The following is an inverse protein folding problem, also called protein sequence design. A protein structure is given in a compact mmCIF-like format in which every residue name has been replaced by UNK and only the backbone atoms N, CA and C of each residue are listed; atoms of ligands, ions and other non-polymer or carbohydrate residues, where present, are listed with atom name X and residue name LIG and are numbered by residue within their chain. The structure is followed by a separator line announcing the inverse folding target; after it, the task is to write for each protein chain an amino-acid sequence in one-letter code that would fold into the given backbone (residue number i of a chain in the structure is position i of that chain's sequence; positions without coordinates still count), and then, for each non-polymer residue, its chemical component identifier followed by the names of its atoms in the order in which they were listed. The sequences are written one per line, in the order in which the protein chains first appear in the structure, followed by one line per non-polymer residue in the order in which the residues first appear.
data_IF_519632873425
#
_entry.id   IF_519632873425
#
_cell.length_a   1.000
_cell.length_b   1.000
_cell.length_c   1.000
_cell.angle_alpha   90.00
_cell.angle_beta   90.00
_cell.angle_gamma   90.00
#
_symmetry.space_group_name_H-M   'P 1'
#
loop_
_entity.id
_entity.type
_entity.pdbx_description
1 polymer ?
#
# COMPACT_ATOMS: atom_id res chain seq x y z
N UNK A 1 -99.21 -4.59 64.71
CA UNK A 1 -99.25 -5.67 65.68
C UNK A 1 -100.53 -6.15 64.93
N UNK A 2 -100.24 -7.55 65.01
CA UNK A 2 -101.54 -8.23 64.28
C UNK A 2 -102.03 -9.49 65.67
N UNK A 3 -103.27 -9.51 66.14
CA UNK A 3 -103.58 -10.18 66.83
C UNK A 3 -104.24 -11.73 66.07
N UNK A 4 -103.76 -12.85 66.56
CA UNK A 4 -104.03 -14.47 65.89
C UNK A 4 -104.65 -14.71 67.31
N UNK A 5 -105.87 -15.23 67.37
CA UNK A 5 -106.53 -15.79 68.02
C UNK A 5 -106.65 -17.43 67.87
N UNK A 6 -105.88 -18.46 68.53
CA UNK A 6 -106.19 -20.32 67.49
C UNK A 6 -107.51 -20.20 67.93
N UNK A 7 -108.05 -20.08 68.66
CA UNK A 7 -109.33 -20.24 69.36
C UNK A 7 -110.09 -20.10 68.23
N UNK A 8 -110.14 -19.31 67.17
CA UNK A 8 -111.32 -19.32 65.73
C UNK A 8 -110.56 -20.24 64.51
N UNK A 9 -109.36 -20.80 64.56
CA UNK A 9 -109.04 -21.98 63.83
C UNK A 9 -108.37 -23.09 64.37
N UNK A 10 -108.93 -23.58 64.72
CA UNK A 10 -108.32 -24.98 66.04
C UNK A 10 -107.66 -26.32 64.95
N UNK A 11 -107.67 -25.87 63.64
CA UNK A 11 -106.96 -26.82 63.06
C UNK A 11 -105.59 -25.87 62.47
N UNK A 12 -104.96 -25.33 63.17
CA UNK A 12 -103.74 -24.49 62.85
C UNK A 12 -102.76 -24.66 64.01
N UNK A 13 -101.49 -24.94 63.92
CA UNK A 13 -100.64 -25.43 64.78
C UNK A 13 -99.25 -24.43 64.63
N UNK A 14 -98.97 -24.61 66.33
CA UNK A 14 -97.43 -23.93 66.09
C UNK A 14 -96.71 -24.16 66.34
N UNK A 15 -95.29 -24.03 65.46
CA UNK A 15 -94.11 -24.86 65.65
C UNK A 15 -92.67 -23.78 65.69
N UNK A 16 -92.19 -23.98 66.74
CA UNK A 16 -90.82 -22.84 67.30
C UNK A 16 -89.88 -23.31 66.18
N UNK A 17 -89.36 -22.55 65.57
CA UNK A 17 -88.26 -22.35 64.89
C UNK A 17 -87.35 -22.18 65.17
N UNK A 18 -85.53 -22.44 65.39
CA UNK A 18 -84.87 -21.57 66.04
C UNK A 18 -83.66 -21.30 64.52
N UNK A 19 -83.56 -20.21 64.39
CA UNK A 19 -83.02 -19.89 62.94
C UNK A 19 -81.96 -18.35 63.28
N UNK A 20 -80.64 -18.44 63.02
CA UNK A 20 -79.74 -17.59 63.12
C UNK A 20 -79.88 -16.83 64.51
N UNK A 21 -79.53 -17.31 65.37
CA UNK A 21 -80.03 -17.49 66.98
C UNK A 21 -81.17 -17.30 67.69
N UNK A 22 -82.28 -16.56 67.15
CA UNK A 22 -83.60 -16.02 67.22
C UNK A 22 -84.69 -17.05 67.46
N UNK A 23 -85.42 -17.17 68.31
CA UNK A 23 -86.73 -17.83 68.05
C UNK A 23 -87.80 -17.21 66.35
N UNK A 24 -88.28 -17.94 65.89
CA UNK A 24 -89.23 -17.32 65.10
C UNK A 24 -90.35 -18.44 65.43
N UNK A 25 -91.65 -18.07 64.68
CA UNK A 25 -92.97 -19.20 65.52
C UNK A 25 -93.51 -19.06 63.82
N UNK A 26 -93.85 -20.22 63.63
CA UNK A 26 -94.63 -20.43 62.38
C UNK A 26 -95.79 -21.02 62.55
N UNK A 27 -96.85 -20.65 61.58
CA UNK A 27 -98.41 -21.12 61.74
C UNK A 27 -98.35 -22.27 60.98
N UNK A 28 -99.00 -23.49 60.85
CA UNK A 28 -98.73 -24.38 59.66
C UNK A 28 -99.94 -25.36 59.54
N UNK A 29 -100.55 -25.44 58.74
CA UNK A 29 -102.13 -26.42 58.35
C UNK A 29 -101.44 -28.10 58.66
N UNK A 30 -101.86 -28.93 59.30
CA UNK A 30 -101.55 -30.20 59.15
C UNK A 30 -102.92 -30.80 58.04
N UNK A 31 -102.80 -30.88 57.35
CA UNK A 31 -103.45 -31.96 56.68
C UNK A 31 -102.62 -33.16 56.78
N UNK A 32 -104.02 -34.60 57.28
CA UNK A 32 -103.74 -35.76 57.46
C UNK A 32 -102.56 -36.12 56.69
N UNK A 33 -101.49 -36.79 57.62
CA UNK A 33 -100.26 -37.15 57.24
C UNK A 33 -98.94 -37.09 56.13
N UNK A 34 -99.57 -35.62 55.65
CA UNK A 34 -98.27 -34.87 54.70
C UNK A 34 -97.09 -33.98 55.55
N UNK A 35 -96.14 -33.74 54.83
CA UNK A 35 -95.72 -32.65 55.60
C UNK A 35 -96.28 -31.18 55.83
N UNK A 36 -96.34 -30.65 56.64
CA UNK A 36 -96.82 -29.15 57.33
C UNK A 36 -96.69 -27.74 56.38
N UNK A 37 -97.75 -27.70 55.57
CA UNK A 37 -97.60 -26.61 54.49
C UNK A 37 -97.21 -25.27 55.65
N UNK A 38 -96.55 -24.61 55.89
CA UNK A 38 -96.47 -23.33 56.59
C UNK A 38 -97.09 -21.62 55.87
N UNK A 39 -98.12 -21.63 56.84
CA UNK A 39 -98.98 -20.68 56.34
C UNK A 39 -98.73 -19.16 56.32
N UNK A 40 -97.72 -19.20 57.48
CA UNK A 40 -97.05 -17.36 57.53
C UNK A 40 -96.40 -17.35 59.00
N UNK A 41 -95.20 -17.26 58.90
CA UNK A 41 -94.75 -16.43 60.65
C UNK A 41 -94.83 -15.59 61.67
N UNK A 42 -95.19 -15.83 62.55
CA UNK A 42 -95.46 -15.25 63.99
C UNK A 42 -94.24 -14.90 64.03
N UNK A 43 -94.07 -12.86 64.42
CA UNK A 43 -93.05 -12.92 65.45
C UNK A 43 -93.42 -12.31 66.72
N UNK A 44 -93.51 -12.94 67.92
CA UNK A 44 -94.31 -12.34 69.59
C UNK A 44 -93.20 -11.56 69.90
N UNK A 45 -92.32 -10.61 69.11
CA UNK A 45 -92.24 -9.67 69.77
C UNK A 45 -93.11 -8.44 69.34
N UNK A 46 -93.88 -9.16 67.78
CA UNK A 46 -94.40 -7.57 67.09
C UNK A 46 -95.71 -7.78 67.31
N UNK A 47 -96.02 -9.03 66.90
CA UNK A 47 -97.83 -9.81 67.18
C UNK A 47 -97.92 -10.63 68.24
N UNK A 48 -99.14 -10.65 68.80
CA UNK A 48 -99.77 -10.83 70.06
C UNK A 48 -100.78 -12.46 69.25
N UNK A 49 -100.36 -13.34 70.05
CA UNK A 49 -100.67 -14.70 70.00
C UNK A 49 -102.12 -15.08 70.93
N UNK A 50 -103.24 -15.10 71.25
CA UNK A 50 -103.79 -15.22 72.38
C UNK A 50 -104.35 -17.01 71.72
N UNK A 51 -104.09 -18.02 72.95
CA UNK A 51 -104.88 -19.17 73.32
C UNK A 51 -105.99 -19.02 74.49
N UNK A 52 -107.04 -19.50 74.45
CA UNK A 52 -108.22 -18.91 75.49
C UNK A 52 -108.23 -18.07 75.93
N UNK A 53 -108.26 -17.00 74.87
CA UNK A 53 -108.16 -15.48 75.73
C UNK A 53 -107.10 -14.90 76.23
N UNK A 54 -105.82 -15.76 76.46
CA UNK A 54 -104.39 -15.70 77.83
C UNK A 54 -103.53 -15.32 76.17
N UNK A 55 -102.69 -14.17 76.87
CA UNK A 55 -101.31 -13.89 75.65
C UNK A 55 -100.35 -14.55 75.81
N UNK A 56 -100.13 -15.65 74.97
CA UNK A 56 -98.57 -16.42 75.09
C UNK A 56 -97.58 -15.53 74.81
N UNK A 57 -96.61 -15.40 75.86
CA UNK A 57 -95.76 -14.55 75.62
C UNK A 57 -94.32 -15.46 75.23
N UNK A 58 -92.95 -15.17 74.34
CA UNK A 58 -91.76 -16.01 73.86
C UNK A 58 -91.58 -16.37 75.42
N UNK A 59 -91.58 -16.64 76.47
CA UNK A 59 -90.79 -17.23 77.42
C UNK A 59 -91.81 -18.16 78.07
N UNK A 60 -92.92 -18.48 77.79
CA UNK A 60 -93.99 -19.41 77.81
C UNK A 60 -93.68 -20.51 76.95
N UNK A 61 -93.37 -20.02 75.57
CA UNK A 61 -93.25 -21.04 74.84
C UNK A 61 -91.76 -21.61 74.68
N UNK A 62 -90.81 -21.30 75.02
CA UNK A 62 -89.62 -21.27 75.52
C UNK A 62 -89.74 -22.22 76.51
N UNK A 63 -90.25 -22.11 77.57
CA UNK A 63 -90.10 -23.14 78.64
C UNK A 63 -90.94 -24.40 78.07
N UNK A 64 -91.76 -24.27 77.17
CA UNK A 64 -92.83 -25.33 76.67
C UNK A 64 -91.30 -26.55 76.00
N UNK A 65 -90.73 -25.47 74.92
CA UNK A 65 -89.68 -26.38 74.24
C UNK A 65 -88.71 -27.28 75.42
N UNK A 66 -87.85 -26.44 76.25
CA UNK A 66 -87.14 -27.09 77.56
C UNK A 66 -87.69 -28.29 78.34
N UNK A 67 -89.19 -27.78 78.37
CA UNK A 67 -89.86 -28.89 79.48
C UNK A 67 -89.86 -30.16 78.91
N UNK A 68 -90.27 -30.30 77.55
CA UNK A 68 -90.00 -31.35 76.77
C UNK A 68 -88.72 -32.72 76.41
N UNK A 69 -87.99 -31.63 76.81
CA UNK A 69 -86.33 -32.51 76.64
C UNK A 69 -85.99 -33.30 75.09
N UNK A 70 -86.51 -33.31 74.08
CA UNK A 70 -86.26 -33.54 72.67
C UNK A 70 -84.99 -33.16 72.45
N UNK A 71 -84.17 -34.06 72.32
CA UNK A 71 -82.88 -33.76 72.09
C UNK A 71 -82.41 -33.00 70.60
N UNK A 72 -81.45 -32.50 70.55
CA UNK A 72 -81.74 -31.72 68.93
C UNK A 72 -81.06 -32.69 68.07
N UNK A 73 -81.76 -33.23 66.72
CA UNK A 73 -81.38 -32.32 65.69
C UNK A 73 -82.15 -32.49 64.71
N UNK A 74 -83.43 -33.27 64.27
CA UNK A 74 -84.26 -33.37 63.18
C UNK A 74 -85.91 -33.34 63.61
N UNK A 75 -86.35 -33.13 64.65
CA UNK A 75 -87.34 -32.87 65.35
C UNK A 75 -88.23 -31.67 65.68
N UNK A 76 -89.04 -31.26 65.18
CA UNK A 76 -90.71 -30.48 64.79
C UNK A 76 -91.38 -30.76 66.05
N UNK A 77 -91.99 -30.15 67.01
CA UNK A 77 -93.38 -30.02 67.89
C UNK A 77 -94.48 -29.24 67.25
N UNK A 78 -95.53 -29.66 67.21
CA UNK A 78 -96.91 -28.95 66.90
C UNK A 78 -97.97 -29.20 67.48
N UNK A 79 -98.13 -27.89 67.82
CA UNK A 79 -99.55 -27.63 69.27
C UNK A 79 -100.35 -26.61 68.83
N UNK A 80 -101.72 -27.03 68.93
CA UNK A 80 -102.78 -26.05 68.48
C UNK A 80 -103.56 -25.41 70.16
N UNK A 81 -104.71 -24.93 69.67
CA UNK A 81 -105.17 -24.20 70.77
C UNK A 81 -105.56 -25.11 72.00
N UNK A 82 -106.08 -26.68 71.46
CA UNK A 82 -106.72 -27.37 72.47
C UNK A 82 -105.83 -28.42 73.32
N UNK A 83 -104.39 -27.93 72.82
CA UNK A 83 -103.24 -28.51 73.49
C UNK A 83 -103.14 -29.92 72.77
N UNK A 84 -103.21 -30.43 71.44
CA UNK A 84 -102.85 -31.58 71.05
C UNK A 84 -102.03 -31.06 70.44
N UNK A 85 -100.94 -32.33 70.71
CA UNK A 85 -99.36 -32.26 70.32
C UNK A 85 -99.05 -33.69 69.08
N UNK A 86 -98.71 -32.84 68.34
CA UNK A 86 -98.18 -33.80 67.12
C UNK A 86 -96.30 -33.44 67.32
N UNK A 87 -95.21 -34.54 67.21
CA UNK A 87 -94.23 -34.70 66.71
C UNK A 87 -94.08 -35.05 65.43
N UNK A 88 -92.92 -34.29 64.80
CA UNK A 88 -92.75 -34.84 63.68
C UNK A 88 -91.25 -35.44 63.93
N UNK A 89 -91.07 -36.90 63.83
CA UNK A 89 -89.76 -37.11 63.75
C UNK A 89 -89.08 -38.00 62.15
N UNK A 90 -88.22 -37.51 61.52
CA UNK A 90 -87.87 -37.30 60.31
C UNK A 90 -89.16 -36.77 59.15
N UNK A 91 -89.66 -37.65 58.54
CA UNK A 91 -90.54 -37.05 57.48
C UNK A 91 -91.99 -37.38 57.94
N UNK A 92 -91.89 -38.52 58.90
CA UNK A 92 -92.81 -38.68 59.41
C UNK A 92 -94.00 -37.87 60.83
N UNK A 93 -94.99 -37.37 60.66
CA UNK A 93 -95.91 -37.04 61.98
C UNK A 93 -96.34 -38.40 62.80
N UNK A 94 -95.91 -37.86 64.43
CA UNK A 94 -96.43 -39.18 65.40
C UNK A 94 -97.17 -38.02 65.95
N UNK A 95 -98.44 -38.74 66.38
CA UNK A 95 -99.43 -38.13 67.36
C UNK A 95 -99.19 -38.67 68.93
N UNK A 96 -98.10 -38.46 69.96
CA UNK A 96 -98.07 -39.61 71.31
C UNK A 96 -99.54 -39.90 71.68
N UNK A 97 -99.23 -40.90 72.28
CA UNK A 97 -100.51 -41.69 72.64
C UNK A 97 -101.20 -41.01 74.07
N UNK A 98 -102.37 -40.73 73.83
CA UNK A 98 -103.45 -40.15 74.66
C UNK A 98 -103.11 -39.78 76.31
N UNK A 99 -101.66 -39.38 76.66
CA UNK A 99 -102.13 -39.18 78.04
C UNK A 99 -100.88 -37.70 78.25
N UNK A 100 -100.67 -37.19 77.23
CA UNK A 100 -99.91 -35.67 77.32
C UNK A 100 -100.92 -34.49 76.96
N UNK A 101 -101.58 -34.02 77.57
CA UNK A 101 -102.87 -32.43 77.51
C UNK A 101 -101.92 -31.47 78.28
N UNK A 102 -101.89 -30.27 77.41
CA UNK A 102 -101.18 -29.34 77.79
C UNK A 102 -102.23 -28.25 78.86
N UNK A 103 -102.21 -28.69 80.04
CA UNK A 103 -102.98 -27.50 80.74
C UNK A 103 -102.05 -25.67 81.15
N UNK A 104 -102.84 -25.05 80.72
CA UNK A 104 -102.09 -23.85 80.49
C UNK A 104 -102.65 -23.08 81.45
N UNK A 105 -103.27 -23.24 82.62
CA UNK A 105 -103.77 -22.58 84.02
C UNK A 105 -102.79 -22.70 84.97
N UNK A 106 -102.93 -21.73 86.21
CA UNK A 106 -101.76 -21.58 87.03
C UNK A 106 -102.23 -20.43 88.19
N UNK A 107 -103.09 -20.85 89.26
CA UNK A 107 -102.76 -20.41 91.04
C UNK A 107 -104.03 -20.76 91.54
N UNK A 108 -103.49 -20.83 92.53
CA UNK A 108 -104.40 -21.69 93.53
C UNK A 108 -105.13 -20.15 95.03
N UNK A 109 -105.74 -20.94 95.61
CA UNK A 109 -106.23 -20.51 97.18
C UNK A 109 -107.20 -21.14 97.98
N UNK A 110 -107.30 -21.96 99.58
CA UNK A 110 -107.79 -22.04 100.43
C UNK A 110 -109.15 -22.70 100.63
N UNK A 111 -109.60 -23.19 101.52
CA UNK A 111 -110.90 -24.11 102.24
C UNK A 111 -111.54 -23.22 103.31
N UNK A 112 -112.72 -23.67 103.67
CA UNK A 112 -113.13 -24.53 104.66
C UNK A 112 -114.32 -25.12 105.63
N UNK A 113 -113.81 -26.26 106.03
CA UNK A 113 -114.81 -26.39 106.93
C UNK A 113 -116.98 -26.47 106.71
N UNK A 114 -117.09 -28.09 106.78
CA UNK A 114 -118.27 -27.85 108.15
C UNK A 114 -118.08 -29.38 108.92
N UNK A 115 -118.95 -29.29 109.72
CA UNK A 115 -118.62 -30.44 110.46
C UNK A 115 -120.00 -31.06 111.55
N UNK A 116 -120.32 -32.10 111.90
CA UNK A 116 -120.91 -32.59 112.54
C UNK A 116 -122.22 -33.66 112.34
N UNK A 117 -122.76 -34.38 113.33
CA UNK A 117 -123.84 -35.15 114.00
C UNK A 117 -124.62 -35.88 113.09
N UNK A 118 -124.75 -36.91 113.60
CA UNK A 118 -126.15 -37.38 114.47
C UNK A 118 -125.84 -38.33 115.43
N UNK A 119 -126.47 -39.17 116.58
CA UNK A 119 -126.25 -39.58 117.56
C UNK A 119 -127.87 -40.60 117.80
N UNK A 120 -127.58 -40.95 118.80
CA UNK A 120 -128.53 -42.26 119.50
C UNK A 120 -129.70 -42.86 118.70
N UNK A 121 -130.26 -43.93 119.37
CA UNK A 121 -130.56 -45.16 119.25
C UNK A 121 -130.62 -45.98 118.57
N UNK A 122 -130.85 -47.70 118.97
CA UNK A 122 -130.58 -47.99 120.27
C UNK A 122 -129.20 -48.77 120.47
N UNK A 123 -128.47 -49.47 121.68
CA UNK A 123 -129.61 -49.38 123.18
C UNK A 123 -130.67 -49.71 123.05
N UNK A 124 -130.74 -51.54 123.44
CA UNK A 124 -131.62 -52.18 124.14
C UNK A 124 -131.75 -53.57 124.24
N UNK A 125 -129.82 -54.78 123.40
CA UNK A 125 -129.65 -55.18 123.91
C UNK A 125 -128.23 -56.03 123.90
N UNK A 126 -128.38 -55.26 125.26
CA UNK A 126 -127.48 -55.36 125.52
C UNK A 126 -127.55 -55.80 127.52
N UNK A 127 -128.96 -56.59 127.64
CA UNK A 127 -129.69 -56.80 129.38
C UNK A 127 -129.65 -58.40 129.43
N UNK A 128 -129.12 -59.32 128.51
CA UNK A 128 -129.26 -60.99 128.40
C UNK A 128 -127.96 -61.67 128.36
N UNK A 129 -126.52 -60.68 128.22
CA UNK A 129 -125.61 -61.82 128.91
C UNK A 129 -124.48 -61.37 129.61
N UNK A 130 -125.40 -60.41 130.81
CA UNK A 130 -124.51 -59.66 131.72
C UNK A 130 -124.60 -60.70 133.02
N UNK A 131 -125.24 -62.28 132.88
CA UNK A 131 -125.42 -63.02 134.30
C UNK A 131 -123.95 -64.01 133.99
N UNK A 132 -123.83 -63.83 132.94
CA UNK A 132 -122.77 -64.92 132.87
C UNK A 132 -121.20 -64.57 133.03
N UNK A 133 -121.15 -63.51 133.24
CA UNK A 133 -119.49 -62.95 133.43
C UNK A 133 -119.01 -62.68 135.06
N UNK A 134 -119.83 -63.39 136.25
CA UNK A 134 -120.05 -63.42 137.27
C UNK A 134 -119.35 -64.58 138.16
N UNK A 135 -118.53 -65.62 137.70
CA UNK A 135 -117.96 -66.27 138.21
C UNK A 135 -116.83 -66.81 137.31
N UNK A 136 -116.08 -65.96 136.48
CA UNK A 136 -114.48 -66.25 136.30
C UNK A 136 -113.68 -65.52 136.33
N UNK A 137 -114.02 -64.11 136.52
CA UNK A 137 -113.14 -62.71 136.40
C UNK A 137 -111.99 -62.86 137.65
N UNK A 138 -111.92 -63.73 138.50
CA UNK A 138 -111.08 -63.66 139.67
C UNK A 138 -109.56 -64.11 139.31
N UNK A 139 -109.76 -65.05 137.88
CA UNK A 139 -108.09 -65.49 137.58
C UNK A 139 -107.44 -64.71 136.83
N UNK A 140 -108.04 -64.02 135.69
CA UNK A 140 -107.22 -63.12 134.49
C UNK A 140 -106.35 -61.80 135.13
N UNK A 141 -106.70 -61.36 136.59
CA UNK A 141 -105.89 -59.96 136.77
C UNK A 141 -104.37 -60.64 137.28
N UNK A 142 -103.62 -61.84 137.43
CA UNK A 142 -102.56 -61.85 137.64
C UNK A 142 -101.68 -61.77 136.90
N UNK A 143 -102.43 -62.22 135.25
CA UNK A 143 -101.13 -62.87 134.29
C UNK A 143 -100.99 -61.71 133.58
N UNK A 144 -101.51 -60.18 133.65
CA UNK A 144 -101.52 -59.16 133.17
C UNK A 144 -100.61 -58.14 133.96
N UNK A 145 -100.50 -58.37 134.71
CA UNK A 145 -98.84 -57.46 135.54
C UNK A 145 -97.64 -57.93 134.80
N UNK A 146 -97.41 -59.53 134.46
CA UNK A 146 -96.18 -60.07 134.09
C UNK A 146 -96.26 -59.62 132.90
N UNK A 147 -96.85 -59.56 131.78
CA UNK A 147 -97.05 -58.74 130.24
C UNK A 147 -96.61 -57.22 129.93
N UNK A 148 -96.80 -56.34 131.13
CA UNK A 148 -96.65 -55.54 130.56
C UNK A 148 -95.08 -55.16 130.74
N UNK A 149 -94.48 -55.55 131.45
CA UNK A 149 -92.28 -55.22 132.08
C UNK A 149 -92.06 -55.52 130.88
N UNK A 150 -92.56 -56.89 129.91
CA UNK A 150 -91.61 -57.40 129.15
C UNK A 150 -92.13 -56.77 127.69
N UNK A 151 -92.95 -55.89 126.99
CA UNK A 151 -93.46 -54.68 126.46
C UNK A 151 -92.39 -53.33 126.72
N UNK A 152 -92.10 -53.17 127.98
CA UNK A 152 -91.43 -51.70 127.94
C UNK A 152 -89.64 -52.50 128.08
N UNK A 153 -89.15 -53.64 127.87
CA UNK A 153 -88.19 -53.64 127.20
C UNK A 153 -87.81 -54.12 125.86
N UNK A 154 -89.46 -54.80 125.30
CA UNK A 154 -89.36 -54.56 123.69
C UNK A 154 -89.48 -53.31 123.10
N UNK A 155 -90.28 -52.19 123.93
CA UNK A 155 -89.74 -50.89 123.57
C UNK A 155 -88.17 -50.18 123.62
N UNK A 156 -87.70 -50.81 124.54
CA UNK A 156 -86.05 -49.93 124.51
C UNK A 156 -85.02 -50.47 123.38
N UNK A 157 -85.60 -51.83 123.17
CA UNK A 157 -85.23 -52.55 122.10
C UNK A 157 -85.84 -51.71 120.46
N UNK A 158 -86.43 -51.43 120.30
CA UNK A 158 -87.37 -50.54 119.73
C UNK A 158 -86.99 -49.32 119.50
N UNK A 159 -86.70 -48.70 120.28
CA UNK A 159 -85.72 -47.55 119.99
C UNK A 159 -84.50 -47.59 120.00
N UNK A 160 -83.33 -48.28 120.63
CA UNK A 160 -81.98 -48.67 120.16
C UNK A 160 -81.95 -49.31 118.96
N UNK A 161 -83.21 -50.04 117.91
CA UNK A 161 -82.94 -50.25 116.64
C UNK A 161 -83.26 -49.28 115.87
N UNK A 162 -84.33 -48.81 116.07
CA UNK A 162 -84.69 -47.28 115.85
C UNK A 162 -83.25 -46.34 114.94
N UNK A 163 -83.03 -46.47 116.21
CA UNK A 163 -81.44 -45.38 116.07
C UNK A 163 -80.69 -45.56 115.71
N UNK A 164 -79.88 -47.38 115.48
CA UNK A 164 -79.32 -47.88 114.47
C UNK A 164 -79.46 -47.96 113.40
N UNK A 165 -81.10 -47.89 113.03
CA UNK A 165 -81.21 -47.86 111.08
C UNK A 165 -81.20 -46.43 110.83
N UNK A 166 -81.67 -45.36 111.59
CA UNK A 166 -81.29 -44.29 111.47
C UNK A 166 -79.49 -43.94 110.99
N UNK A 167 -79.06 -44.18 112.28
CA UNK A 167 -77.77 -44.08 111.81
C UNK A 167 -76.54 -44.55 110.20
N UNK A 168 -77.32 -45.50 110.37
CA UNK A 168 -77.51 -46.93 108.96
C UNK A 168 -77.77 -46.43 108.12
N UNK A 169 -79.24 -45.48 107.86
CA UNK A 169 -79.48 -43.83 106.88
C UNK A 169 -78.90 -43.28 106.40
N UNK A 170 -78.02 -42.68 107.93
CA UNK A 170 -77.19 -41.69 107.58
C UNK A 170 -75.82 -41.87 106.67
N UNK A 171 -75.47 -42.97 107.55
CA UNK A 171 -74.11 -43.71 106.89
C UNK A 171 -74.45 -43.84 105.30
N UNK A 172 -75.48 -44.77 104.51
CA UNK A 172 -75.47 -44.90 103.52
C UNK A 172 -75.92 -43.20 102.66
N UNK A 173 -76.58 -42.64 102.88
CA UNK A 173 -77.06 -40.83 102.53
C UNK A 173 -75.13 -40.73 102.25
N UNK A 174 -74.66 -40.64 103.50
CA UNK A 174 -73.37 -40.04 103.61
C UNK A 174 -72.32 -40.79 102.29
N UNK A 175 -72.22 -41.97 102.33
CA UNK A 175 -71.54 -43.23 101.21
C UNK A 175 -72.01 -42.13 99.66
N UNK A 176 -73.25 -42.76 99.57
CA UNK A 176 -74.11 -42.09 98.32
C UNK A 176 -73.53 -40.93 97.85
N UNK A 177 -73.63 -40.03 98.65
CA UNK A 177 -73.07 -38.24 98.32
C UNK A 177 -71.55 -38.40 98.47
N UNK A 178 -70.69 -39.12 99.37
CA UNK A 178 -69.12 -39.47 98.72
C UNK A 178 -69.29 -40.02 97.05
N UNK A 179 -69.97 -41.34 97.22
CA UNK A 179 -70.24 -42.06 95.71
C UNK A 179 -70.24 -40.78 94.48
N UNK A 180 -71.44 -40.16 94.34
CA UNK A 180 -71.51 -38.87 93.40
C UNK A 180 -70.75 -38.12 93.28
N UNK A 181 -70.03 -37.62 94.65
CA UNK A 181 -68.86 -36.77 94.56
C UNK A 181 -67.66 -37.19 93.59
N UNK A 182 -67.25 -38.66 94.14
CA UNK A 182 -65.84 -39.05 93.32
C UNK A 182 -66.59 -39.36 92.21
N UNK A 183 -67.99 -39.96 91.93
CA UNK A 183 -67.95 -39.71 90.21
C UNK A 183 -67.74 -38.63 89.42
N UNK A 184 -68.43 -37.74 90.17
CA UNK A 184 -68.08 -36.70 89.00
C UNK A 184 -66.68 -35.76 89.60
N UNK A 185 -65.52 -36.13 90.45
CA UNK A 185 -64.31 -36.15 90.21
C UNK A 185 -63.85 -36.68 89.15
N UNK A 186 -64.35 -37.79 89.13
CA UNK A 186 -64.02 -38.73 87.66
C UNK A 186 -64.57 -38.38 86.27
N UNK A 187 -65.85 -37.92 86.97
CA UNK A 187 -66.17 -37.71 85.33
C UNK A 187 -65.45 -36.20 84.88
N UNK A 188 -65.00 -35.40 85.98
CA UNK A 188 -64.10 -34.08 85.79
C UNK A 188 -62.55 -34.54 85.40
N UNK A 189 -61.93 -35.38 85.56
CA UNK A 189 -60.61 -36.22 85.54
C UNK A 189 -60.70 -36.84 83.73
N UNK A 190 -61.99 -37.45 83.60
CA UNK A 190 -61.80 -37.84 82.37
C UNK A 190 -62.36 -36.87 81.32
N UNK A 191 -63.03 -35.44 81.49
CA UNK A 191 -63.03 -34.61 80.41
C UNK A 191 -61.73 -33.89 80.31
N UNK A 192 -60.92 -33.50 81.17
CA UNK A 192 -59.70 -33.55 81.30
C UNK A 192 -58.61 -34.00 80.79
N UNK A 193 -58.52 -35.57 80.89
CA UNK A 193 -57.84 -36.15 79.92
C UNK A 193 -58.34 -36.36 78.46
N UNK A 194 -59.70 -36.18 78.40
CA UNK A 194 -60.34 -36.14 76.99
C UNK A 194 -59.56 -34.55 76.32
N UNK A 195 -59.85 -33.69 76.85
CA UNK A 195 -59.30 -32.81 76.39
C UNK A 195 -57.84 -32.76 76.07
N UNK A 196 -56.60 -32.96 77.16
CA UNK A 196 -55.52 -33.51 76.87
C UNK A 196 -55.19 -33.87 75.74
N UNK A 197 -55.76 -35.42 75.62
CA UNK A 197 -55.52 -36.35 74.80
C UNK A 197 -56.15 -35.79 72.95
N UNK A 198 -57.23 -34.78 73.22
CA UNK A 198 -57.12 -33.93 72.17
C UNK A 198 -56.08 -32.82 71.61
N UNK A 199 -55.66 -32.23 72.34
CA UNK A 199 -54.59 -31.12 72.40
C UNK A 199 -53.46 -31.56 71.77
N UNK A 200 -53.19 -33.45 72.70
CA UNK A 200 -52.08 -33.87 72.15
C UNK A 200 -52.03 -34.75 70.71
N UNK A 201 -53.37 -35.04 70.50
CA UNK A 201 -53.33 -35.38 69.11
C UNK A 201 -53.64 -34.66 67.94
N UNK A 202 -53.76 -33.55 68.32
CA UNK A 202 -53.53 -31.96 67.34
C UNK A 202 -52.14 -31.58 67.60
N UNK A 203 -51.23 -31.67 68.53
CA UNK A 203 -50.02 -31.43 68.17
C UNK A 203 -49.18 -32.52 67.75
N UNK A 204 -49.95 -33.82 68.29
CA UNK A 204 -48.91 -34.91 67.16
C UNK A 204 -48.89 -34.70 65.93
N UNK A 205 -50.54 -34.13 65.30
CA UNK A 205 -50.74 -34.36 63.69
C UNK A 205 -49.79 -32.92 62.64
N UNK A 206 -49.67 -32.04 63.99
CA UNK A 206 -49.20 -30.61 63.45
C UNK A 206 -47.56 -30.99 63.37
N UNK A 207 -46.95 -32.02 64.36
CA UNK A 207 -45.48 -32.35 64.28
C UNK A 207 -45.71 -33.39 62.72
N UNK A 208 -46.02 -34.10 62.85
CA UNK A 208 -46.39 -35.23 61.65
C UNK A 208 -46.18 -34.37 60.28
N UNK A 209 -47.01 -33.44 60.26
CA UNK A 209 -47.20 -32.04 58.84
C UNK A 209 -45.69 -31.43 59.18
N UNK A 210 -44.91 -31.11 59.79
CA UNK A 210 -43.71 -30.11 60.23
C UNK A 210 -42.32 -31.58 59.75
N UNK A 211 -42.23 -32.59 59.86
CA UNK A 211 -41.54 -33.64 59.71
C UNK A 211 -41.61 -34.03 58.52
N UNK A 212 -42.78 -34.46 57.37
CA UNK A 212 -43.42 -34.71 56.47
C UNK A 212 -42.16 -33.05 55.76
N UNK A 213 -42.55 -31.96 55.77
CA UNK A 213 -42.08 -31.23 55.27
C UNK A 213 -40.73 -30.73 55.26
N UNK A 214 -39.93 -30.99 56.62
CA UNK A 214 -38.72 -31.18 56.94
C UNK A 214 -37.78 -32.10 56.06
N UNK A 215 -38.57 -33.14 56.23
CA UNK A 215 -38.17 -34.24 55.02
C UNK A 215 -38.09 -34.01 53.47
N UNK A 216 -39.00 -33.57 53.37
CA UNK A 216 -38.97 -33.25 51.79
C UNK A 216 -37.94 -31.83 51.75
N UNK A 217 -37.70 -30.53 52.08
CA UNK A 217 -36.99 -29.44 52.16
C UNK A 217 -35.65 -30.23 51.86
N UNK A 218 -35.06 -31.46 52.73
CA UNK A 218 -34.06 -32.07 53.36
C UNK A 218 -33.78 -32.77 51.94
N UNK A 219 -34.77 -33.64 51.48
CA UNK A 219 -34.73 -33.94 49.87
C UNK A 219 -34.29 -32.82 48.65
N UNK A 220 -34.79 -32.30 48.66
CA UNK A 220 -34.60 -30.86 47.71
C UNK A 220 -32.87 -29.82 48.08
N UNK A 221 -32.65 -30.09 49.24
CA UNK A 221 -30.85 -29.50 49.41
C UNK A 221 -30.12 -30.69 49.01
N UNK A 222 -30.59 -31.87 49.00
CA UNK A 222 -29.81 -32.75 48.66
C UNK A 222 -29.53 -33.05 47.26
N UNK A 223 -31.07 -32.91 46.47
CA UNK A 223 -30.60 -32.68 44.59
C UNK A 223 -29.76 -31.81 44.37
N UNK A 224 -30.39 -30.71 45.00
CA UNK A 224 -29.30 -28.75 45.12
C UNK A 224 -27.57 -29.15 45.10
N UNK A 225 -27.64 -29.95 46.36
CA UNK A 225 -26.16 -30.14 47.08
C UNK A 225 -25.85 -31.46 45.41
N UNK A 226 -26.18 -32.30 45.60
CA UNK A 226 -25.43 -32.95 44.16
C UNK A 226 -25.59 -32.27 42.71
N UNK A 227 -26.25 -31.75 42.28
CA UNK A 227 -26.44 -30.66 41.13
C UNK A 227 -24.90 -29.63 40.93
N UNK A 228 -24.81 -29.47 42.08
CA UNK A 228 -23.64 -27.96 42.52
C UNK A 228 -22.36 -29.24 43.07
N UNK A 229 -22.13 -29.87 43.07
CA UNK A 229 -21.02 -31.46 43.35
C UNK A 229 -20.65 -31.56 41.96
N UNK A 230 -21.60 -32.07 41.13
CA UNK A 230 -21.17 -32.33 39.61
C UNK A 230 -21.14 -30.87 38.78
N UNK A 231 -21.38 -29.98 39.09
CA UNK A 231 -21.33 -28.77 38.38
C UNK A 231 -19.61 -28.03 39.16
N UNK A 232 -19.56 -28.24 40.04
CA UNK A 232 -18.36 -27.86 40.83
C UNK A 232 -16.98 -28.65 39.89
N UNK A 233 -17.16 -30.19 39.88
CA UNK A 233 -16.56 -31.49 39.41
C UNK A 233 -16.35 -30.94 38.15
N UNK A 234 -16.75 -30.35 37.19
CA UNK A 234 -17.50 -29.93 35.90
C UNK A 234 -16.27 -28.68 35.78
N UNK A 235 -16.52 -27.88 36.95
CA UNK A 235 -15.58 -26.79 36.48
C UNK A 235 -14.07 -27.02 37.09
N UNK A 236 -13.80 -28.19 37.88
CA UNK A 236 -12.79 -28.31 38.13
C UNK A 236 -11.84 -28.89 36.57
N UNK A 237 -12.58 -29.81 36.19
CA UNK A 237 -11.95 -30.74 34.52
C UNK A 237 -11.74 -29.11 33.73
N UNK A 238 -12.63 -28.71 33.98
CA UNK A 238 -12.53 -27.36 32.59
C UNK A 238 -11.42 -26.65 33.17
N UNK A 239 -10.91 -25.93 34.43
CA UNK A 239 -9.75 -25.51 35.19
C UNK A 239 -8.47 -26.00 34.66
N UNK A 240 -8.76 -27.46 34.85
CA UNK A 240 -7.22 -28.34 34.70
C UNK A 240 -6.91 -28.02 33.05
N UNK A 241 -8.27 -28.34 32.18
CA UNK A 241 -7.83 -27.91 30.94
C UNK A 241 -7.28 -26.74 30.24
N UNK A 242 -7.98 -25.78 31.04
CA UNK A 242 -7.43 -24.13 30.57
C UNK A 242 -5.95 -23.77 31.46
N UNK A 243 -5.82 -25.05 32.51
CA UNK A 243 -3.95 -24.92 32.83
C UNK A 243 -3.51 -25.29 31.99
N UNK A 244 -4.12 -26.42 31.13
CA UNK A 244 -2.76 -27.38 30.15
C UNK A 244 -2.88 -26.68 29.08
N UNK A 245 -3.72 -25.84 28.63
CA UNK A 245 -3.78 -25.02 27.40
C UNK A 245 -2.63 -23.76 27.83
N UNK A 246 -3.05 -23.49 29.07
CA UNK A 246 -2.05 -22.20 29.57
C UNK A 246 -0.60 -22.22 29.52
N UNK A 247 -0.42 -23.74 29.95
CA UNK A 247 0.72 -24.09 29.83
C UNK A 247 1.66 -24.78 28.23
N UNK A 248 0.77 -25.16 27.04
CA UNK A 248 1.12 -25.19 26.12
C UNK A 248 1.73 -23.37 25.26
N UNK A 249 0.58 -22.56 25.52
CA UNK A 249 0.65 -21.50 24.74
C UNK A 249 1.70 -20.68 25.70
N UNK A 250 2.29 -21.37 27.23
CA UNK A 250 3.77 -20.61 27.67
C UNK A 250 4.69 -21.16 26.71
N UNK A 251 4.60 -21.97 26.41
CA UNK A 251 6.09 -23.01 25.91
C UNK A 251 6.08 -22.38 24.26
N UNK A 252 5.22 -22.57 23.91
CA UNK A 252 4.79 -21.25 22.49
C UNK A 252 5.66 -20.47 22.37
N UNK A 253 5.04 -19.23 23.63
CA UNK A 253 5.67 -17.97 23.60
C UNK A 253 7.29 -18.04 23.92
N UNK A 254 7.68 -18.92 24.80
CA UNK A 254 8.97 -19.54 24.83
C UNK A 254 9.84 -19.80 23.83
N UNK A 255 9.22 -20.05 22.80
CA UNK A 255 9.62 -20.73 21.38
C UNK A 255 10.11 -19.52 20.23
N UNK A 256 9.01 -18.92 20.47
CA UNK A 256 8.60 -17.78 19.21
C UNK A 256 9.93 -16.77 20.12
N UNK A 257 9.65 -16.20 21.39
CA UNK A 257 10.93 -15.44 22.34
C UNK A 257 12.02 -15.68 22.00
N UNK A 258 12.50 -17.14 21.85
CA UNK A 258 14.10 -17.46 21.61
C UNK A 258 14.56 -17.26 20.08
N UNK A 259 13.32 -17.82 19.30
CA UNK A 259 13.52 -17.57 17.42
C UNK A 259 13.84 -15.66 17.22
N UNK A 260 13.09 -15.33 17.53
CA UNK A 260 12.97 -13.75 17.67
C UNK A 260 14.46 -12.97 18.21
N UNK A 261 14.85 -13.40 19.24
CA UNK A 261 16.24 -13.33 19.99
C UNK A 261 17.39 -13.46 18.71
N UNK A 262 17.60 -14.94 18.28
CA UNK A 262 18.15 -15.76 17.36
C UNK A 262 18.07 -14.67 15.96
N UNK A 263 17.01 -14.29 15.50
CA UNK A 263 16.84 -12.99 14.52
C UNK A 263 17.57 -12.23 14.91
N UNK A 264 17.36 -11.50 15.70
CA UNK A 264 18.07 -10.51 16.04
C UNK A 264 19.43 -10.16 16.24
N UNK A 265 20.14 -11.22 16.34
CA UNK A 265 21.36 -11.70 16.62
C UNK A 265 22.23 -11.86 15.41
N UNK A 266 21.15 -12.77 14.70
CA UNK A 266 21.89 -12.66 12.73
C UNK A 266 21.62 -11.31 12.42
N UNK A 267 20.59 -10.36 12.38
CA UNK A 267 20.46 -9.18 11.55
C UNK A 267 21.16 -8.10 12.08
N UNK A 268 22.17 -8.04 13.40
CA UNK A 268 22.56 -7.71 14.40
C UNK A 268 24.05 -8.13 13.50
N UNK A 269 25.00 -9.39 13.32
CA UNK A 269 25.66 -9.95 12.28
C UNK A 269 25.98 -8.90 11.14
N UNK A 270 24.58 -8.96 10.22
CA UNK A 270 24.19 -8.39 9.44
C UNK A 270 24.56 -7.30 8.79
N UNK A 271 24.36 -6.14 9.78
CA UNK A 271 24.82 -5.00 9.46
C UNK A 271 26.07 -4.94 9.56
N UNK A 272 26.61 -5.41 11.24
CA UNK A 272 28.20 -5.59 11.66
C UNK A 272 29.34 -5.73 9.77
N UNK A 273 28.87 -6.78 9.05
CA UNK A 273 29.01 -7.02 7.87
C UNK A 273 28.91 -5.67 6.94
N UNK A 274 28.26 -5.52 7.01
CA UNK A 274 27.75 -4.77 6.12
C UNK A 274 28.30 -2.94 6.34
N UNK A 275 28.25 -2.49 7.73
CA UNK A 275 29.16 -1.43 7.88
C UNK A 275 30.47 -1.59 7.83
N UNK A 276 31.48 -2.79 7.81
CA UNK A 276 32.53 -3.02 7.27
C UNK A 276 32.69 -3.11 6.03
N UNK A 277 31.94 -3.41 5.31
CA UNK A 277 31.96 -3.41 3.44
C UNK A 277 31.78 -1.93 3.03
N UNK A 278 30.97 -1.31 3.71
CA UNK A 278 30.56 0.45 3.27
C UNK A 278 32.13 1.08 3.86
N UNK A 279 32.60 0.40 4.86
CA UNK A 279 33.72 1.53 5.23
C UNK A 279 34.93 0.96 4.45
N UNK A 280 34.81 -0.13 3.82
CA UNK A 280 36.32 -0.83 2.69
C UNK A 280 36.07 0.13 1.80
N UNK A 281 34.47 0.10 1.13
CA UNK A 281 34.30 0.81 -0.15
C UNK A 281 34.57 2.44 0.08
N UNK A 282 33.97 3.25 1.40
CA UNK A 282 34.52 4.37 1.14
C UNK A 282 36.05 4.74 1.58
N UNK A 283 36.80 3.75 1.81
CA UNK A 283 38.37 4.22 1.80
C UNK A 283 39.13 4.03 0.34
N UNK A 284 38.29 2.92 -0.50
CA UNK A 284 38.70 2.93 -1.86
C UNK A 284 38.03 4.04 -2.60
N UNK A 285 37.11 4.65 -2.31
CA UNK A 285 36.21 5.83 -3.22
C UNK A 285 37.56 7.01 -2.88
N UNK A 286 38.07 7.32 -1.73
CA UNK A 286 38.94 8.14 -1.33
C UNK A 286 40.22 7.75 -2.27
N UNK A 287 40.29 6.44 -2.14
CA UNK A 287 41.61 6.25 -2.75
C UNK A 287 41.71 6.77 -4.19
N UNK A 288 40.91 6.62 -5.27
CA UNK A 288 40.20 6.52 -6.38
C UNK A 288 40.09 8.39 -7.19
N UNK A 289 39.60 9.10 -5.45
CA UNK A 289 39.66 10.27 -6.06
C UNK A 289 41.07 11.04 -5.47
N UNK A 290 41.85 10.36 -4.97
CA UNK A 290 43.19 10.96 -5.15
C UNK A 290 43.95 11.09 -6.65
N UNK A 291 43.62 9.19 -7.31
CA UNK A 291 44.33 9.28 -8.16
C UNK A 291 43.44 10.16 -9.44
N UNK A 292 42.53 10.02 -9.37
CA UNK A 292 41.62 11.16 -10.29
C UNK A 292 42.38 12.95 -10.44
N UNK A 293 42.49 13.16 -9.23
CA UNK A 293 43.23 14.33 -8.60
C UNK A 293 44.97 14.43 -9.32
N UNK A 294 45.73 13.56 -9.19
CA UNK A 294 47.20 13.50 -9.42
C UNK A 294 46.91 13.42 -11.05
N UNK A 295 46.19 11.83 -11.93
CA UNK A 295 46.05 12.20 -13.45
C UNK A 295 45.28 13.88 -13.82
N UNK A 296 44.50 14.71 -13.13
CA UNK A 296 44.16 16.05 -13.36
C UNK A 296 45.05 16.58 -13.49
N UNK A 297 46.26 16.72 -12.65
CA UNK A 297 47.42 17.48 -12.68
C UNK A 297 48.52 17.19 -13.16
N UNK A 298 48.65 15.88 -13.86
CA UNK A 298 49.16 15.42 -15.22
C UNK A 298 48.48 15.72 -16.46
N UNK A 299 47.34 15.35 -16.81
CA UNK A 299 46.92 16.05 -17.83
C UNK A 299 46.73 17.79 -18.21
N UNK A 300 47.06 18.35 -16.99
CA UNK A 300 47.39 19.90 -16.75
C UNK A 300 48.52 20.39 -17.32
N UNK A 301 49.68 19.40 -16.76
CA UNK A 301 51.08 19.59 -17.25
C UNK A 301 51.64 19.27 -18.30
N UNK A 302 50.54 18.11 -19.01
CA UNK A 302 51.18 17.65 -20.57
C UNK A 302 50.46 18.81 -21.45
N UNK A 303 49.26 19.37 -20.87
CA UNK A 303 48.33 20.44 -21.87
C UNK A 303 49.16 21.68 -21.62
N UNK A 304 49.56 22.31 -20.79
CA UNK A 304 50.90 23.20 -20.54
C UNK A 304 51.94 23.27 -21.54
N UNK A 305 52.89 21.86 -21.30
CA UNK A 305 53.78 21.64 -22.47
C UNK A 305 53.60 21.62 -23.65
N UNK A 306 52.56 20.81 -24.04
CA UNK A 306 51.91 20.96 -25.73
C UNK A 306 51.31 22.09 -26.30
N UNK A 307 50.95 23.18 -25.43
CA UNK A 307 50.70 24.47 -25.56
C UNK A 307 52.21 25.53 -25.93
N UNK A 308 53.18 24.97 -25.13
CA UNK A 308 54.54 25.78 -25.23
C UNK A 308 54.99 25.38 -26.78
N UNK A 309 54.87 23.80 -27.00
CA UNK A 309 55.31 23.62 -27.75
C UNK A 309 54.94 24.06 -29.20
N UNK A 310 53.71 23.95 -29.38
CA UNK A 310 52.78 24.51 -30.41
C UNK A 310 53.01 25.66 -30.61
N UNK A 311 53.09 26.77 -29.87
CA UNK A 311 54.14 28.36 -30.34
C UNK A 311 55.22 28.27 -30.61
N UNK A 312 55.77 27.35 -30.62
CA UNK A 312 57.41 27.57 -30.41
C UNK A 312 57.33 26.91 -31.88
N UNK A 313 56.54 25.49 -32.08
CA UNK A 313 56.15 25.46 -33.79
C UNK A 313 56.00 26.68 -34.52
N UNK A 314 54.95 27.35 -34.42
CA UNK A 314 54.46 28.78 -35.06
C UNK A 314 55.26 29.63 -34.93
N UNK A 315 56.46 30.21 -33.75
CA UNK A 315 57.15 30.90 -34.16
C UNK A 315 58.05 30.56 -35.05
N UNK A 316 58.64 29.31 -35.27
CA UNK A 316 60.19 28.70 -35.86
C UNK A 316 59.26 28.58 -37.57
N UNK A 317 57.71 28.01 -38.02
CA UNK A 317 57.25 28.84 -38.81
C UNK A 317 57.14 30.21 -39.46
N UNK A 318 56.97 30.54 -38.62
CA UNK A 318 56.96 32.31 -38.80
C UNK A 318 58.20 32.50 -39.19
N UNK A 319 59.47 32.68 -38.78
CA UNK A 319 60.67 32.92 -38.70
C UNK A 319 61.22 31.83 -40.58
N UNK A 320 61.28 30.53 -40.33
CA UNK A 320 61.13 30.04 -42.23
C UNK A 320 60.62 30.80 -43.03
N UNK A 321 59.28 30.92 -42.81
CA UNK A 321 58.27 32.02 -44.21
C UNK A 321 58.92 32.99 -44.09
N UNK A 322 59.41 34.34 -43.49
CA UNK A 322 60.28 35.30 -43.24
C UNK A 322 61.12 34.86 -44.61
N UNK A 323 62.11 34.06 -43.67
CA UNK A 323 63.39 33.43 -44.80
C UNK A 323 62.84 33.39 -46.27
N UNK A 324 62.32 32.11 -46.45
CA UNK A 324 61.87 31.61 -48.06
C UNK A 324 61.29 32.67 -48.42
N UNK A 325 60.63 33.90 -48.29
CA UNK A 325 60.11 35.50 -48.49
C UNK A 325 61.33 36.14 -49.32
N UNK A 326 62.41 36.17 -48.34
CA UNK A 326 63.36 36.86 -48.98
C UNK A 326 64.40 36.33 -49.87
N UNK A 327 64.37 34.94 -49.88
CA UNK A 327 65.14 34.42 -50.90
C UNK A 327 64.35 34.51 -52.01
N UNK A 328 62.99 34.43 -51.98
CA UNK A 328 61.67 34.45 -53.56
C UNK A 328 62.66 35.76 -54.02
N UNK A 329 62.48 36.65 -53.11
CA UNK A 329 63.06 38.16 -53.49
C UNK A 329 64.57 38.34 -54.03
N UNK A 330 65.43 37.59 -53.32
CA UNK A 330 66.72 37.14 -53.92
C UNK A 330 66.82 36.83 -55.01
N UNK A 331 65.89 35.40 -55.12
CA UNK A 331 66.14 34.73 -56.50
C UNK A 331 65.52 35.62 -57.79
N UNK A 332 64.49 36.29 -57.53
CA UNK A 332 64.08 37.09 -58.50
C UNK A 332 65.18 38.78 -59.12
N UNK A 333 65.79 38.94 -58.28
CA UNK A 333 66.57 40.24 -58.34
C UNK A 333 67.55 39.29 -59.15
N UNK A 334 68.14 38.14 -58.96
CA UNK A 334 69.87 37.26 -59.32
C UNK A 334 68.86 37.14 -60.60
N UNK A 335 67.82 36.84 -60.90
CA UNK A 335 67.33 36.27 -62.17
C UNK A 335 66.66 37.34 -63.31
N UNK A 336 66.91 38.67 -62.64
CA UNK A 336 66.65 39.99 -63.57
C UNK A 336 67.81 39.95 -63.78
N UNK A 337 68.76 40.32 -62.85
CA UNK A 337 70.34 41.15 -63.20
C UNK A 337 70.65 39.99 -64.15
N UNK A 338 70.56 38.73 -64.52
CA UNK A 338 70.96 37.93 -65.50
C UNK A 338 70.25 37.51 -67.37
N UNK A 339 69.46 37.98 -66.66
CA UNK A 339 68.46 38.14 -67.71
C UNK A 339 68.78 39.55 -68.22
N UNK A 340 69.16 40.49 -68.18
CA UNK A 340 69.92 41.86 -68.77
C UNK A 340 70.90 41.93 -68.50
N UNK A 341 72.23 40.96 -68.35
CA UNK A 341 73.49 40.94 -68.23
C UNK A 341 73.37 39.53 -69.99
N UNK A 342 72.28 38.77 -69.84
CA UNK A 342 72.21 37.92 -71.40
C UNK A 342 71.57 38.81 -72.64
N UNK A 343 71.18 39.97 -71.84
CA UNK A 343 70.49 40.64 -73.30
C UNK A 343 71.79 41.76 -73.41
N UNK A 344 72.77 42.11 -73.03
CA UNK A 344 73.86 42.87 -72.92
C UNK A 344 74.95 42.32 -73.73
N UNK A 345 75.22 41.49 -73.61
CA UNK A 345 76.10 39.88 -74.21
C UNK A 345 75.26 39.87 -75.53
N UNK A 346 73.94 39.29 -76.27
CA UNK A 346 73.48 39.01 -77.23
C UNK A 346 73.96 40.49 -78.13
N UNK A 347 73.40 41.55 -77.53
CA UNK A 347 73.62 42.81 -78.06
C UNK A 347 75.09 42.71 -78.41
N UNK A 348 75.72 42.35 -78.18
CA UNK A 348 77.38 42.62 -78.12
C UNK A 348 77.90 41.78 -78.90
N UNK A 349 77.22 40.28 -78.98
CA UNK A 349 77.72 39.50 -80.14
C UNK A 349 76.94 40.04 -81.20
N UNK A 350 75.91 40.51 -81.35
CA UNK A 350 75.37 40.86 -82.80
C UNK A 350 76.17 42.01 -83.47
N UNK A 351 76.42 43.42 -82.64
CA UNK A 351 77.76 44.05 -82.64
C UNK A 351 78.62 43.23 -83.31
N UNK A 352 79.29 42.46 -83.00
CA UNK A 352 80.99 41.32 -83.19
C UNK A 352 80.88 40.70 -84.65
N UNK A 353 79.35 40.67 -85.08
CA UNK A 353 78.64 39.64 -85.99
C UNK A 353 78.84 40.14 -87.11
N UNK A 354 77.65 41.43 -86.71
CA UNK A 354 77.91 43.16 -87.76
C UNK A 354 79.42 43.86 -88.47
N UNK A 355 80.20 43.65 -87.64
CA UNK A 355 81.65 43.80 -87.64
C UNK A 355 82.46 42.75 -88.31
N UNK A 356 82.24 41.15 -88.14
CA UNK A 356 83.13 40.38 -88.83
C UNK A 356 82.66 39.87 -90.45
N UNK A 357 81.05 40.45 -90.48
CA UNK A 357 80.07 40.58 -91.42
C UNK A 357 80.95 41.61 -92.76
N UNK A 358 81.22 42.93 -92.01
CA UNK A 358 81.55 44.23 -92.92
C UNK A 358 82.91 43.85 -92.92
N UNK A 359 84.04 43.22 -91.69
CA UNK A 359 85.21 43.17 -92.34
C UNK A 359 85.64 41.81 -93.35
N UNK A 360 84.84 40.98 -93.32
CA UNK A 360 84.35 39.91 -94.92
C UNK A 360 83.97 40.16 -96.05
N UNK A 361 83.61 41.43 -96.32
CA UNK A 361 83.23 42.31 -97.39
C UNK A 361 84.27 43.28 -97.53
N UNK A 362 85.14 43.73 -96.95
CA UNK A 362 86.06 44.35 -96.89
C UNK A 362 87.47 43.63 -97.54
N UNK A 363 87.68 42.33 -96.86
CA UNK A 363 88.95 41.45 -97.69
C UNK A 363 88.57 40.45 -99.27
N UNK A 364 87.06 40.29 -98.98
CA UNK A 364 86.58 40.05 -100.40
C UNK A 364 87.22 41.35 -101.42
N UNK A 365 86.69 42.50 -101.21
CA UNK A 365 86.98 43.42 -101.99
C UNK A 365 88.32 43.86 -101.66
N UNK A 366 89.47 43.70 -101.24
CA UNK A 366 90.54 44.10 -100.91
C UNK A 366 91.36 42.93 -101.58
N UNK A 367 90.90 41.78 -101.67
CA UNK A 367 91.36 40.57 -102.26
C UNK A 367 90.95 40.91 -104.18
N UNK A 368 89.66 41.26 -104.66
CA UNK A 368 89.87 41.65 -105.58
C UNK A 368 90.80 42.92 -105.92
N UNK A 369 90.65 43.77 -105.58
CA UNK A 369 91.90 44.75 -105.70
C UNK A 369 92.99 44.02 -106.42
N UNK A 370 93.61 43.41 -104.99
CA UNK A 370 95.21 42.28 -104.81
C UNK A 370 94.75 41.34 -106.71
N UNK A 371 93.77 40.57 -106.67
CA UNK A 371 93.79 39.71 -107.94
C UNK A 371 93.81 40.87 -109.14
N UNK A 372 93.10 42.10 -109.44
CA UNK A 372 93.36 42.73 -110.31
C UNK A 372 94.61 43.75 -110.22
N UNK A 373 94.99 44.03 -109.31
CA UNK A 373 96.95 44.51 -109.46
C UNK A 373 97.64 43.41 -109.84
N UNK A 374 97.38 42.17 -109.36
CA UNK A 374 98.11 40.89 -109.87
C UNK A 374 98.72 40.91 -111.63
N UNK A 375 96.94 40.66 -111.98
CA UNK A 375 97.20 41.05 -112.94
C UNK A 375 97.52 42.28 -114.10
N UNK A 376 97.32 43.14 -113.66
CA UNK A 376 98.20 44.20 -114.37
C UNK A 376 100.12 44.36 -114.29
N UNK A 377 100.20 43.90 -112.92
CA UNK A 377 101.48 43.77 -113.07
C UNK A 377 102.33 42.35 -113.70
N UNK A 378 101.03 41.39 -113.89
CA UNK A 378 101.42 40.06 -115.14
C UNK A 378 101.53 40.94 -116.22
N UNK A 379 100.46 41.71 -116.63
CA UNK A 379 100.79 42.24 -118.09
C UNK A 379 101.85 43.20 -118.28
N UNK A 380 102.20 43.96 -117.43
CA UNK A 380 103.49 45.01 -117.50
C UNK A 380 104.65 44.01 -117.30
N UNK A 381 104.61 43.16 -116.58
CA UNK A 381 105.83 41.64 -116.51
C UNK A 381 106.13 41.60 -118.47
N UNK A 382 104.80 41.12 -118.92
CA UNK A 382 104.87 40.85 -120.65
C UNK A 382 105.17 41.92 -121.57
N UNK A 383 104.94 43.02 -120.90
CA UNK A 383 105.29 44.42 -121.82
C UNK A 383 106.63 44.62 -121.63
N UNK A 384 106.83 44.20 -120.49
CA UNK A 384 108.75 44.32 -120.01
C UNK A 384 109.15 43.56 -121.13
N UNK A 385 108.85 42.32 -121.37
CA UNK A 385 109.93 41.16 -122.09
C UNK A 385 110.35 41.85 -123.14
N UNK A 386 108.85 42.25 -123.91
CA UNK A 386 108.53 42.45 -125.09
C UNK A 386 109.41 43.64 -125.73
N UNK A 387 109.73 44.60 -125.09
CA UNK A 387 110.42 45.59 -125.03
C UNK A 387 111.19 45.26 -124.85
N UNK A 388 112.14 44.67 -123.94
CA UNK A 388 113.51 44.05 -123.83
C UNK A 388 114.11 42.97 -125.26
N UNK A 389 112.96 42.42 -126.03
CA UNK A 389 113.10 41.75 -127.29
C UNK A 389 113.28 42.83 -127.99
N UNK A 390 112.42 43.64 -128.32
CA UNK A 390 112.50 44.60 -129.26
C UNK A 390 114.17 45.64 -128.97
N UNK A 391 114.91 46.23 -127.88
CA UNK A 391 115.90 46.31 -127.94
C UNK A 391 116.96 45.80 -127.84
N UNK A 392 117.13 43.83 -127.81
CA UNK A 392 117.54 43.14 -127.82
C UNK A 392 117.89 43.07 -130.05
N UNK A 393 116.67 43.10 -130.05
CA UNK A 393 116.31 43.18 -131.69
C UNK A 393 117.30 44.61 -132.51
N UNK A 394 117.07 45.43 -131.63
CA UNK A 394 117.14 46.92 -132.10
C UNK A 394 118.98 47.04 -132.01
N UNK A 395 119.41 46.74 -130.80
CA UNK A 395 121.00 46.35 -131.17
C UNK A 395 121.54 45.85 -131.81
N UNK A 396 120.90 44.79 -132.29
CA UNK A 396 121.74 44.08 -133.62
C UNK A 396 121.58 44.67 -134.65
N UNK A 397 120.69 45.17 -134.99
CA UNK A 397 120.47 45.99 -135.94
C UNK A 397 121.48 47.52 -135.89
N UNK A 398 121.08 47.63 -134.70
CA UNK A 398 122.66 49.07 -135.18
C UNK A 398 124.10 48.38 -134.86
N UNK A 399 124.60 47.31 -134.60
CA UNK A 399 125.50 46.48 -134.96
C UNK A 399 125.47 46.16 -135.83
N UNK A 400 124.83 45.83 -137.12
CA UNK A 400 124.65 45.24 -138.51
C UNK A 400 124.82 46.58 -139.05
N UNK A 401 124.26 47.73 -138.59
CA UNK A 401 124.50 49.04 -139.56
C UNK A 401 126.00 49.70 -139.23
N UNK A 402 126.90 49.14 -138.27
CA UNK A 402 128.09 49.38 -138.06
C UNK A 402 129.10 48.71 -138.69
N UNK A 403 128.89 47.95 -138.42
CA UNK A 403 129.72 46.60 -139.94
C UNK A 403 129.48 47.39 -141.13
N UNK A 404 128.37 47.60 -141.71
CA UNK A 404 128.01 48.00 -142.72
C UNK A 404 128.76 49.41 -143.35
N UNK A 405 129.31 50.41 -142.40
CA UNK A 405 129.63 51.86 -142.11
C UNK A 405 130.77 51.47 -142.52
N UNK A 406 131.74 50.39 -141.39
CA UNK A 406 133.23 49.83 -141.84
C UNK A 406 133.68 49.03 -142.94
N UNK A 407 132.40 48.38 -143.97
CA UNK A 407 132.69 48.30 -144.79
C UNK A 407 132.81 49.72 -145.85
N UNK A 408 131.80 50.45 -145.82
CA UNK A 408 131.80 51.84 -146.54
C UNK A 408 132.82 52.36 -146.13
N UNK A 409 133.77 52.84 -145.46
CA UNK A 409 134.86 53.59 -144.76
C UNK A 409 135.96 53.19 -145.64
N UNK A 410 136.44 51.45 -145.49
CA UNK A 410 137.37 50.50 -146.36
C UNK A 410 137.00 51.20 -148.42
N UNK A 411 136.24 51.00 -148.52
CA UNK A 411 135.57 51.38 -150.12
C UNK A 411 135.73 52.96 -150.78
N UNK A 412 135.56 53.48 -149.26
CA UNK A 412 136.31 55.16 -149.72
C UNK A 412 137.81 55.19 -149.71
N UNK A 413 138.17 54.34 -148.58
CA UNK A 413 139.80 54.40 -148.53
C UNK A 413 140.37 54.37 -149.71
N UNK A 414 139.90 53.09 -150.54
CA UNK A 414 140.42 52.24 -151.70
C UNK A 414 140.13 53.50 -152.78
N UNK A 415 139.15 53.86 -153.00
CA UNK A 415 138.91 54.50 -154.00
C UNK A 415 139.49 56.44 -154.03
N UNK A 416 139.87 56.34 -152.55
CA UNK A 416 140.22 58.12 -152.86
C UNK A 416 141.96 57.80 -152.85
N UNK A 417 142.42 56.24 -152.96
CA UNK A 417 144.18 56.15 -153.15
C UNK A 417 144.19 55.76 -154.48
N UNK A 418 143.15 55.56 -155.74
CA UNK A 418 143.16 55.17 -156.83
C UNK A 418 143.16 57.12 -157.76
N UNK A 419 141.83 57.30 -156.53
CA UNK A 419 141.79 58.78 -157.22
C UNK A 419 143.23 59.53 -157.28
N UNK A 420 144.11 59.12 -156.45
CA UNK A 420 144.77 59.96 -155.87
C UNK A 420 146.79 59.45 -157.47
N UNK A 421 146.59 57.72 -157.47
CA UNK A 421 147.17 57.39 -158.40
C UNK A 421 147.00 57.97 -159.96
N UNK A 422 145.57 58.16 -160.09
CA UNK A 422 145.26 58.44 -161.80
C UNK A 422 145.66 59.78 -161.57
N UNK A 423 145.64 61.27 -160.52
CA UNK A 423 146.29 62.22 -160.86
C UNK A 423 147.99 62.12 -160.68
N UNK A 424 148.52 61.58 -160.35
CA UNK A 424 150.09 61.11 -160.81
C UNK A 424 150.20 60.87 -161.84
N UNK A 425 149.94 60.13 -162.54
CA UNK A 425 149.72 59.29 -163.76
C UNK A 425 149.32 60.75 -164.70
N UNK A 426 148.47 61.51 -164.14
CA UNK A 426 147.66 62.66 -165.66
C UNK A 426 148.62 63.81 -165.16
N UNK A 427 149.89 63.98 -164.29
CA UNK A 427 150.49 65.13 -163.88
C UNK A 427 151.93 64.92 -164.70
N UNK A 428 151.98 63.15 -165.10
CA UNK A 428 153.42 62.78 -165.71
C UNK A 428 153.06 62.94 -167.37
N UNK A 429 151.81 62.31 -167.39
CA UNK A 429 151.58 62.58 -169.13
C UNK A 429 151.26 64.18 -169.55
N UNK A 430 150.73 65.06 -168.70
CA UNK A 430 150.75 66.41 -168.98
C UNK A 430 152.10 67.17 -169.16
N UNK A 431 152.90 66.38 -168.56
CA UNK A 431 154.59 67.10 -168.97
C UNK A 431 155.39 66.44 -170.27
N UNK A 432 155.23 65.23 -170.22
CA UNK A 432 155.20 64.56 -171.48
C UNK A 432 155.04 65.34 -172.81
N UNK A 433 153.40 65.87 -172.81
CA UNK A 433 153.01 67.13 -173.86
C UNK A 433 153.54 68.26 -174.07
N UNK A 434 154.11 68.98 -172.78
CA UNK A 434 154.68 69.78 -172.66
C UNK A 434 155.94 69.43 -173.37
N UNK A 435 156.85 68.72 -173.02
CA UNK A 435 158.25 68.28 -173.73
C UNK A 435 157.68 67.90 -174.85
N UNK A 436 156.77 67.51 -175.26
CA UNK A 436 156.71 67.33 -177.17
C UNK A 436 156.57 68.39 -177.91
N UNK A 437 155.82 69.70 -177.17
CA UNK A 437 155.28 70.84 -177.62
C UNK A 437 156.84 71.41 -177.77
N UNK A 438 157.36 71.61 -177.21
CA UNK A 438 158.63 72.02 -177.27
C UNK A 438 160.03 71.67 -178.71
N UNK A 439 159.54 70.05 -178.32
CA UNK A 439 160.43 69.27 -179.64
C UNK A 439 159.93 70.15 -180.93
N UNK A 440 158.31 69.97 -181.02
CA UNK A 440 157.83 70.43 -182.19
C UNK A 440 157.84 72.23 -182.73
N UNK A 441 158.53 72.95 -182.10
CA UNK A 441 158.51 74.17 -182.02
C UNK A 441 159.78 74.51 -182.31
N UNK A 442 161.50 73.34 -182.03
CA UNK A 442 162.79 73.48 -182.10
C UNK A 442 162.69 73.03 -184.34
N UNK A 443 161.81 72.18 -184.33
CA UNK A 443 161.85 71.47 -185.96
C UNK A 443 161.09 72.68 -186.39
N UNK A 444 159.74 73.71 -186.54
CA UNK A 444 159.79 74.44 -187.36
C UNK A 444 160.78 75.47 -187.46
N UNK A 445 161.47 76.05 -186.05
CA UNK A 445 162.07 77.05 -186.28
C UNK A 445 163.52 76.13 -187.25
N UNK A 446 163.92 75.35 -187.08
CA UNK A 446 164.91 74.69 -188.36
C UNK A 446 164.38 74.19 -189.58
N UNK A 447 163.43 74.14 -189.99
CA UNK A 447 162.35 73.87 -191.54
C UNK A 447 162.84 75.46 -191.90
N UNK A 448 162.31 76.43 -191.29
CA UNK A 448 162.44 78.06 -191.71
C UNK A 448 163.50 78.28 -192.08
N UNK A 449 164.95 77.98 -191.08
CA UNK A 449 166.42 78.21 -191.38
C UNK A 449 166.77 77.55 -192.73
N UNK A 450 166.25 76.32 -193.49
CA UNK A 450 166.82 75.65 -194.60
C UNK A 450 165.79 75.92 -195.51
N UNK A 451 164.57 76.85 -195.50
CA UNK A 451 163.79 77.22 -196.33
C UNK A 451 164.71 78.47 -197.32
N UNK A 452 165.25 79.48 -195.86
CA UNK A 452 165.65 80.14 -196.40
C UNK A 452 167.20 80.46 -196.97
N UNK A 453 167.63 79.45 -196.42
CA UNK A 453 168.93 78.68 -197.59
C UNK A 453 169.01 78.62 -198.91
N UNK A 454 167.20 78.07 -199.05
CA UNK A 454 166.86 77.80 -200.45
C UNK A 454 167.40 78.97 -201.38
N UNK A 455 166.47 80.02 -201.21
CA UNK A 455 165.86 81.07 -201.62
C UNK A 455 167.10 82.21 -201.97
N UNK A 456 168.57 81.76 -201.04
CA UNK A 456 169.89 82.34 -201.24
C UNK A 456 170.44 81.63 -202.48
N UNK A 457 170.47 80.64 -202.52
CA UNK A 457 171.32 80.09 -203.74
C UNK A 457 170.54 80.43 -204.78
N UNK A 458 169.18 80.27 -204.83
CA UNK A 458 168.62 80.49 -206.36
C UNK A 458 169.24 82.28 -206.74
N UNK A 459 168.82 83.13 -206.02
CA UNK A 459 168.80 84.28 -206.02
C UNK A 459 170.68 84.73 -206.47
N UNK A 460 171.40 83.96 -206.24
CA UNK A 460 172.96 84.30 -206.21
C UNK A 460 173.03 83.74 -207.89
N UNK A 461 172.76 82.13 -208.73
CA UNK A 461 172.90 82.28 -209.45
C UNK A 461 172.40 83.36 -210.71
N UNK A 462 170.97 83.55 -210.71
CA UNK A 462 170.33 84.29 -211.48
C UNK A 462 171.45 85.66 -211.94
N UNK A 463 172.19 86.11 -210.87
CA UNK A 463 172.91 87.41 -211.20
C UNK A 463 174.18 87.29 -211.97
N UNK A 464 174.83 85.53 -212.27
CA UNK A 464 175.85 85.37 -213.68
C UNK A 464 175.43 85.58 -214.47
N UNK A 465 174.19 85.35 -214.75
CA UNK A 465 173.77 85.76 -216.00
C UNK A 465 173.24 86.49 -216.74
N UNK A 466 173.32 87.96 -216.06
CA UNK A 466 173.45 89.31 -216.33
C UNK A 466 174.43 90.44 -216.38
N UNK A 467 175.44 89.94 -216.26
CA UNK A 467 177.16 90.61 -216.44
C UNK A 467 177.72 89.84 -218.04
N UNK A 468 177.88 90.72 -218.44
CA UNK A 468 178.96 91.34 -219.37
C UNK A 468 179.77 89.55 -220.39
N UNK A 469 179.87 89.74 -221.67
CA UNK A 469 179.93 91.24 -222.85
C UNK A 469 180.50 92.42 -222.20
#
# INVERSE_FOLDING_TARGET
MVVYNLDETPDVFITPYYYEDEFVFEMALIEKEEASKPIRSIDLRKDKLLIHGTEIRESMVRRLRESLLLRPKHNYIYVNCNGETYVLIGEKLYRPIDNVIFDWSSFGVIVPNSVNASLQKQVEELEKAVEKLNKEGEIAKASLIASNDEVNELKKVQNEMGLEVQKAYEKVALINFKGERAKMEMHTMRDQLLSEISTANKRNYDLEVKLKKLKNEMLSVRSELHSTKEQLKSTEENANVFFEHFCVAHKELSSIRSEFHAMCDRLSSEISTSDKRNYDLEMKSKSLENELSLLRSELFSTKDRSGKNVKELEGQLCVANKELSSIQSELHTTRDRLLSEITISNKRNYDLEMKSERLANQLFLLQSELHSVKNRLEFSDKTGKELEEQLSSFKNTCEDMKDELEKIQIQYYMASKEVQNTKIILEFSTKEVEELKDQIKCYEEEHQCMELQIQKITNNHIKLINSEV
#
